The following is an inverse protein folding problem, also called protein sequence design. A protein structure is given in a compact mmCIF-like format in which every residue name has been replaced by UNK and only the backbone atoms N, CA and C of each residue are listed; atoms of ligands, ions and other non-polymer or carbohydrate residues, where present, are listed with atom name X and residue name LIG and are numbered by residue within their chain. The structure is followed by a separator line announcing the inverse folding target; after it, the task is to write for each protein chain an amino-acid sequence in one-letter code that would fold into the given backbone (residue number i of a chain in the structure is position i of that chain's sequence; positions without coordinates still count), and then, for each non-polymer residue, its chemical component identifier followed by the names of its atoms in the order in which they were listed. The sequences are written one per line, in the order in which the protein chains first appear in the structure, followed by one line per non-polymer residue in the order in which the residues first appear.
data_IF_211496474336
#
_entry.id   IF_211496474336
#
_cell.length_a   1.000
_cell.length_b   1.000
_cell.length_c   1.000
_cell.angle_alpha   90.00
_cell.angle_beta   90.00
_cell.angle_gamma   90.00
#
_symmetry.space_group_name_H-M   'P 1'
#
loop_
_entity.id
_entity.type
_entity.pdbx_description
1 polymer ?
#
# COMPACT_ATOMS: atom_id res chain seq x y z
N UNK A 1 -0.09 -3.50 -8.37
CA UNK A 1 0.75 -3.50 -9.12
C UNK A 1 0.92 -1.46 -9.70
N UNK A 2 2.47 -1.35 -9.36
CA UNK A 2 2.99 -0.11 -9.10
C UNK A 2 2.73 0.85 -10.54
N UNK A 3 1.84 1.70 -10.93
CA UNK A 3 1.47 2.41 -11.87
C UNK A 3 -0.08 2.45 -12.40
N UNK A 4 -0.43 1.16 -11.65
CA UNK A 4 -1.86 -0.05 -12.09
C UNK A 4 -2.81 0.57 -11.38
N UNK A 5 -2.94 0.22 -10.35
CA UNK A 5 -3.91 -0.54 -9.04
C UNK A 5 -3.91 1.17 -8.41
N UNK A 6 -4.22 1.72 -8.65
CA UNK A 6 -4.34 3.41 -7.75
C UNK A 6 -5.83 3.23 -7.84
N UNK A 7 -6.25 4.22 -7.21
CA UNK A 7 -7.61 4.30 -6.43
C UNK A 7 -8.93 4.53 -7.71
N UNK A 8 -8.93 5.20 -8.50
CA UNK A 8 -9.76 5.26 -9.65
C UNK A 8 -9.58 3.94 -10.02
N UNK A 9 -8.48 3.07 -10.67
CA UNK A 9 -8.71 1.79 -11.15
C UNK A 9 -9.12 0.68 -10.25
N UNK A 10 -9.14 0.69 -9.14
CA UNK A 10 -9.78 -0.19 -8.18
C UNK A 10 -11.21 -0.06 -7.27
N UNK A 11 -11.90 1.35 -7.56
CA UNK A 11 -13.19 1.53 -8.00
C UNK A 11 -13.73 1.35 -8.52
N UNK A 12 -13.15 1.28 -9.76
CA UNK A 12 -14.07 0.62 -11.18
C UNK A 12 -14.08 -0.92 -10.81
N UNK A 13 -12.85 -1.59 -10.49
CA UNK A 13 -13.23 -3.01 -10.39
C UNK A 13 -13.48 -3.57 -8.86
N UNK A 14 -14.21 -2.92 -8.15
CA UNK A 14 -14.95 -3.45 -7.23
C UNK A 14 -16.04 -3.00 -7.78
N UNK A 15 -17.24 -2.06 -8.52
CA UNK A 15 -18.00 -2.23 -8.96
C UNK A 15 -18.73 -3.33 -9.61
N UNK A 16 -17.54 -4.00 -10.47
CA UNK A 16 -17.39 -5.59 -10.85
C UNK A 16 -17.77 -6.95 -9.81
N UNK A 17 -17.47 -6.66 -8.30
CA UNK A 17 -17.98 -7.95 -7.31
C UNK A 17 -16.97 -8.54 -7.34
N UNK A 18 -15.76 -7.53 -6.82
CA UNK A 18 -14.28 -8.15 -6.48
C UNK A 18 -14.50 -8.08 -4.82
N UNK A 19 -13.64 -9.60 -4.04
CA UNK A 19 -13.95 -9.48 -2.63
C UNK A 19 -12.73 -9.03 -2.01
N UNK A 20 -11.95 -8.54 -2.98
CA UNK A 20 -10.40 -8.01 -2.73
C UNK A 20 -9.56 -7.06 -4.09
N UNK A 21 -9.21 -5.88 -3.38
CA UNK A 21 -8.21 -4.77 -4.17
C UNK A 21 -7.28 -4.70 -3.20
N UNK A 22 -5.51 -4.94 -4.08
CA UNK A 22 -4.28 -4.25 -3.56
C UNK A 22 -4.01 -3.04 -3.77
N UNK A 23 -3.55 -2.32 -2.99
CA UNK A 23 -2.92 -0.97 -3.34
C UNK A 23 -1.67 -1.36 -4.45
N UNK A 24 -0.97 -0.16 -5.01
CA UNK A 24 0.14 -0.54 -5.69
C UNK A 24 1.26 -0.54 -4.22
N UNK A 25 2.52 -0.73 -4.62
CA UNK A 25 3.61 -1.17 -3.25
C UNK A 25 3.55 0.29 -3.09
N UNK A 26 3.82 0.32 -1.58
CA UNK A 26 4.62 2.02 -0.74
C UNK A 26 5.95 0.97 -0.26
N UNK A 27 6.89 2.37 -0.12
CA UNK A 27 8.18 1.62 0.38
C UNK A 27 7.17 2.33 2.17
N UNK A 28 8.01 1.22 3.19
CA UNK A 28 7.52 1.18 4.29
C UNK A 28 8.30 3.17 5.01
N UNK A 29 8.99 3.74 4.72
CA UNK A 29 9.42 4.92 4.99
C UNK A 29 8.99 5.81 4.38
N UNK A 30 8.71 5.93 3.19
CA UNK A 30 8.02 7.05 2.68
C UNK A 30 7.15 7.45 2.78
N UNK A 31 5.89 6.63 3.20
CA UNK A 31 5.02 6.77 4.42
C UNK A 31 5.28 8.20 5.18
N UNK A 32 5.84 8.47 5.74
CA UNK A 32 6.03 9.12 7.21
C UNK A 32 6.59 10.49 5.89
N UNK A 33 7.45 10.66 4.85
CA UNK A 33 7.38 11.41 4.23
C UNK A 33 6.86 12.49 3.37
N UNK A 34 5.55 11.86 3.13
CA UNK A 34 4.81 12.22 2.61
C UNK A 34 3.11 11.81 2.75
N UNK A 35 2.85 11.95 3.74
CA UNK A 35 1.28 11.14 4.17
C UNK A 35 0.38 11.53 3.83
N UNK A 36 0.38 12.85 3.46
CA UNK A 36 -1.18 13.65 2.48
C UNK A 36 -1.09 13.09 0.81
N UNK A 37 0.03 12.65 0.45
CA UNK A 37 -0.08 12.27 -0.83
C UNK A 37 -0.49 10.27 -0.88
N UNK A 38 0.51 9.59 0.26
CA UNK A 38 -0.11 8.43 0.67
C UNK A 38 -1.95 8.24 0.54
N UNK A 39 -2.33 8.76 1.61
CA UNK A 39 -3.59 9.42 1.90
C UNK A 39 -4.42 9.28 0.63
N UNK A 40 -3.99 10.48 -0.30
CA UNK A 40 -4.46 10.59 -1.35
C UNK A 40 -4.71 9.31 -2.40
N UNK A 41 -3.74 8.70 -2.91
CA UNK A 41 -3.17 7.35 -3.53
C UNK A 41 -4.23 6.41 -3.03
N UNK A 42 -4.56 6.44 -1.80
CA UNK A 42 -5.08 4.96 -1.16
C UNK A 42 -6.55 5.49 -0.98
N UNK A 43 -6.89 6.66 -0.69
CA UNK A 43 -8.14 7.13 -1.15
C UNK A 43 -9.22 6.64 -0.23
N UNK A 44 -9.26 5.87 1.02
CA UNK A 44 -9.85 5.12 2.04
C UNK A 44 -11.05 5.69 2.26
N UNK A 45 -12.14 6.23 1.81
CA UNK A 45 -13.28 6.33 2.17
C UNK A 45 -14.28 5.06 2.86
N UNK A 46 -14.71 5.50 3.91
CA UNK A 46 -15.10 4.38 4.82
C UNK A 46 -15.87 3.29 3.87
N UNK A 47 -16.46 3.23 2.61
CA UNK A 47 -16.56 2.26 1.90
C UNK A 47 -15.25 1.08 1.34
N UNK A 48 -14.34 1.55 1.78
CA UNK A 48 -12.89 0.90 1.47
C UNK A 48 -12.82 -0.71 2.28
N UNK A 49 -13.69 -1.33 2.80
CA UNK A 49 -13.88 -2.37 3.07
C UNK A 49 -13.24 -3.45 2.98
N UNK A 50 -12.48 -3.54 1.49
CA UNK A 50 -11.50 -4.58 0.91
C UNK A 50 -10.87 -4.46 0.41
N UNK A 51 -9.23 -3.35 1.15
CA UNK A 51 -8.37 -2.75 0.37
C UNK A 51 -6.98 -3.32 1.02
N UNK A 52 -6.34 -4.45 0.44
CA UNK A 52 -5.12 -4.38 0.96
C UNK A 52 -4.27 -3.17 0.58
N UNK A 53 -3.61 -3.07 1.73
CA UNK A 53 -1.96 -2.36 1.53
C UNK A 53 -0.84 -2.92 1.62
N UNK A 54 -0.25 -3.23 0.77
CA UNK A 54 0.94 -3.60 -0.15
C UNK A 54 2.30 -2.87 0.23
N UNK A 55 3.13 -3.11 1.41
CA UNK A 55 4.19 -2.42 1.85
C UNK A 55 5.61 -3.02 1.46
N UNK A 56 6.34 -2.49 0.91
CA UNK A 56 8.01 -3.13 0.84
C UNK A 56 9.37 -2.20 1.75
N UNK A 57 9.75 -3.01 2.41
CA UNK A 57 11.29 -2.44 2.67
C UNK A 57 12.21 -3.49 3.57
N UNK A 58 13.29 -3.44 3.83
CA UNK A 58 13.79 -4.16 4.86
C UNK A 58 14.69 -3.74 6.51
N UNK A 59 13.94 -2.37 6.55
CA UNK A 59 14.18 -1.91 8.03
C UNK A 59 13.17 -2.54 8.54
N UNK A 60 13.40 -3.48 10.02
CA UNK A 60 12.09 -4.06 10.27
C UNK A 60 11.58 -2.88 11.09
N UNK A 61 11.88 -1.75 11.86
CA UNK A 61 11.45 -0.73 12.68
C UNK A 61 10.69 0.14 11.45
N UNK A 62 11.04 0.39 10.31
CA UNK A 62 9.84 1.16 9.20
C UNK A 62 8.52 0.21 9.25
N UNK A 63 9.13 -1.24 8.86
CA UNK A 63 7.85 -1.84 8.42
C UNK A 63 7.43 -2.09 9.28
N UNK A 64 7.62 -2.28 10.37
CA UNK A 64 6.66 -2.25 11.90
C UNK A 64 5.59 -0.42 11.76
N UNK A 65 6.53 0.43 11.86
CA UNK A 65 5.85 1.63 11.68
C UNK A 65 4.26 2.03 10.11
N UNK A 66 4.94 1.45 9.56
CA UNK A 66 4.00 1.57 7.89
C UNK A 66 3.09 1.10 8.15
N UNK A 67 2.91 -0.61 9.01
CA UNK A 67 1.90 -1.43 9.06
C UNK A 67 0.78 -0.77 10.26
N UNK A 68 1.32 -0.32 11.11
CA UNK A 68 0.33 0.57 12.20
C UNK A 68 -0.05 1.89 11.16
N UNK A 69 0.60 2.60 10.70
CA UNK A 69 -0.10 3.79 10.27
C UNK A 69 -0.95 3.48 8.97
N UNK A 70 -0.75 2.11 8.13
CA UNK A 70 -1.88 1.78 7.21
C UNK A 70 -3.23 1.06 7.76
N UNK A 71 -2.80 0.26 8.91
CA UNK A 71 -3.87 -0.51 9.41
C UNK A 71 -4.88 1.11 10.39
N UNK A 72 -4.13 1.76 11.32
CA UNK A 72 -5.01 3.20 11.31
C UNK A 72 -5.76 3.77 10.75
N UNK A 73 -5.38 3.98 9.52
CA UNK A 73 -6.31 4.25 8.15
C UNK A 73 -7.09 3.60 7.57
N UNK A 74 -7.02 2.28 8.11
CA UNK A 74 -8.56 1.60 7.71
C UNK A 74 -8.04 -0.13 7.03
N UNK A 75 -6.86 0.39 6.57
CA UNK A 75 -6.44 -1.32 5.57
C UNK A 75 -7.21 -2.72 6.35
N UNK A 76 -8.13 -2.99 5.88
CA UNK A 76 -8.29 -4.61 6.13
C UNK A 76 -7.31 -5.99 6.09
N UNK A 77 -6.38 -5.53 4.95
CA UNK A 77 -5.61 -6.58 4.94
C UNK A 77 -3.99 -5.75 5.09
N UNK A 78 -2.49 -5.88 5.69
CA UNK A 78 -1.37 -5.73 5.69
C UNK A 78 -0.43 -6.45 4.88
N UNK A 79 0.09 -6.27 3.58
CA UNK A 79 0.41 -7.58 2.83
C UNK A 79 2.10 -7.08 2.67
N UNK A 80 3.21 -7.91 2.94
CA UNK A 80 4.20 -7.50 2.63
C UNK A 80 4.90 -8.10 1.09
N UNK A 81 5.32 -6.88 0.27
CA UNK A 81 6.09 -7.54 -1.10
C UNK A 81 7.61 -7.80 -0.99
N UNK A 82 7.15 -9.48 -1.14
CA UNK A 82 8.61 -10.16 -0.55
C UNK A 82 9.16 -10.51 -2.10
N UNK A 83 8.37 -9.94 -3.10
CA UNK A 83 8.32 -10.54 -4.35
C UNK A 83 9.02 -9.74 -5.90
N UNK A 84 8.83 -8.13 -5.54
CA UNK A 84 9.46 -7.74 -6.50
C UNK A 84 10.92 -7.59 -7.28
N UNK A 85 11.19 -7.57 -8.23
CA UNK A 85 12.87 -7.82 -8.60
C UNK A 85 13.31 -6.76 -8.91
N UNK A 86 12.51 -5.51 -8.99
CA UNK A 86 13.02 -4.38 -9.32
C UNK A 86 14.55 -3.95 -8.73
N UNK A 87 15.25 -3.86 -9.49
CA UNK A 87 16.96 -3.34 -8.55
C UNK A 87 17.14 -2.14 -7.28
N UNK A 88 16.06 -1.28 -7.76
CA UNK A 88 15.35 -0.05 -6.24
C UNK A 88 15.20 -1.03 -4.98
N UNK A 89 14.10 -1.87 -5.01
CA UNK A 89 13.45 -2.55 -4.00
C UNK A 89 14.62 -3.68 -3.47
N UNK A 90 15.34 -4.55 -4.40
CA UNK A 90 16.70 -5.23 -3.99
C UNK A 90 17.50 -4.63 -3.30
N UNK A 91 17.87 -3.95 -3.77
CA UNK A 91 19.05 -3.01 -2.93
C UNK A 91 18.88 -2.50 -1.94
N UNK A 92 17.77 -2.48 -1.55
CA UNK A 92 16.99 -1.85 0.18
C UNK A 92 16.49 0.11 0.00
N UNK A 93 16.64 0.35 -1.45
CA UNK A 93 16.02 1.53 -1.40
C UNK A 93 14.99 2.25 -1.00
N UNK A 94 13.99 1.29 -0.57
CA UNK A 94 13.01 1.18 -0.63
C UNK A 94 12.61 0.82 1.21
N UNK A 95 13.39 1.41 1.86
CA UNK A 95 14.05 1.60 3.71
C UNK A 95 14.09 3.01 3.25
#
# INVERSE_FOLDING_TARGET
MAGITDAPMRMIVRGLGVDQTFSEMIASREIFMRPIDLQRRLHIDGEENELAIQIAGCDPYWMGEAARFCADLGATLIDINMGCPAKKVVKGATA
#
